data_IF_485602220326
#
_entry.id   IF_485602220326
#
_cell.length_a   1.000
_cell.length_b   1.000
_cell.length_c   1.000
_cell.angle_alpha   90.00
_cell.angle_beta   90.00
_cell.angle_gamma   90.00
#
_symmetry.space_group_name_H-M   'P 1'
#
loop_
_entity.id
_entity.type
_entity.pdbx_description
1 polymer ?
#
# COMPACT_ATOMS: atom_id res chain seq x y z
N UNK A 1 0.08 8.59 -20.09
CA UNK A 1 0.81 7.18 -19.80
C UNK A 1 2.41 6.99 -19.84
N UNK A 2 2.74 6.43 -18.99
CA UNK A 2 4.63 6.24 -18.54
C UNK A 2 4.74 5.03 -19.41
N UNK A 3 6.21 5.07 -19.73
CA UNK A 3 6.69 4.19 -20.91
C UNK A 3 6.81 3.00 -20.57
N UNK A 4 6.05 2.16 -19.33
CA UNK A 4 6.29 0.79 -18.79
C UNK A 4 5.34 0.18 -20.03
N UNK A 5 4.93 0.50 -20.72
CA UNK A 5 4.22 -1.05 -21.56
C UNK A 5 5.51 -1.66 -22.38
N UNK A 6 6.59 -1.35 -22.98
CA UNK A 6 7.27 -1.86 -23.63
C UNK A 6 8.28 -3.23 -23.22
N UNK A 7 8.42 -3.52 -21.87
CA UNK A 7 8.35 -4.53 -20.84
C UNK A 7 7.36 -5.56 -21.17
N UNK A 8 6.30 -5.16 -20.94
CA UNK A 8 5.17 -5.72 -20.96
C UNK A 8 4.69 -6.72 -22.05
N UNK A 9 5.43 -6.57 -23.15
CA UNK A 9 5.72 -7.55 -24.07
C UNK A 9 5.53 -8.60 -24.14
N UNK A 10 7.14 -8.69 -23.22
CA UNK A 10 8.05 -9.80 -23.58
C UNK A 10 7.42 -11.10 -22.02
N UNK A 11 7.39 -9.92 -20.66
CA UNK A 11 6.67 -10.78 -19.55
C UNK A 11 5.39 -10.33 -19.10
N UNK A 12 4.11 -11.06 -18.48
CA UNK A 12 2.83 -10.78 -18.12
C UNK A 12 3.41 -10.08 -16.98
N UNK A 13 2.53 -8.73 -16.90
CA UNK A 13 2.48 -8.18 -15.84
C UNK A 13 1.18 -8.11 -14.98
N UNK A 14 1.29 -7.94 -13.62
CA UNK A 14 -0.06 -8.19 -12.69
C UNK A 14 0.06 -6.79 -12.23
N UNK A 15 -1.26 -6.71 -11.32
CA UNK A 15 -1.73 -5.48 -10.84
C UNK A 15 -1.28 -4.02 -11.03
N UNK A 16 -1.26 -3.90 -12.40
CA UNK A 16 -0.92 -2.85 -12.90
C UNK A 16 -2.38 -2.23 -13.51
N UNK A 17 -2.93 -1.14 -14.00
CA UNK A 17 -4.26 -0.43 -13.58
C UNK A 17 -4.90 -1.14 -13.18
N UNK A 18 -5.04 -1.35 -12.03
CA UNK A 18 -6.38 -2.68 -11.77
C UNK A 18 -7.54 -1.28 -10.58
N UNK A 19 -7.27 -0.14 -10.43
CA UNK A 19 -8.16 0.63 -10.20
C UNK A 19 -8.31 1.99 -10.94
N UNK A 20 -9.66 2.17 -11.09
CA UNK A 20 -9.69 3.69 -11.16
C UNK A 20 -8.98 4.54 -10.34
N UNK A 21 -8.88 6.20 -10.68
CA UNK A 21 -8.37 7.12 -10.05
C UNK A 21 -9.16 7.38 -8.70
N UNK A 22 -10.43 7.28 -8.86
CA UNK A 22 -11.16 7.66 -7.33
C UNK A 22 -11.44 6.67 -7.03
N UNK A 23 -10.77 5.09 -6.67
CA UNK A 23 -11.01 3.96 -6.10
C UNK A 23 -9.43 3.96 -5.08
N UNK A 24 -10.06 3.37 -3.51
CA UNK A 24 -8.90 3.25 -3.06
C UNK A 24 -8.19 1.51 -3.23
N UNK A 25 -6.75 1.86 -2.80
CA UNK A 25 -6.33 0.63 -2.62
C UNK A 25 -5.40 0.75 -1.54
N UNK A 26 -5.78 -0.86 -1.22
CA UNK A 26 -5.17 -0.88 0.31
C UNK A 26 -4.10 -1.78 0.22
N UNK A 27 -2.84 -2.46 1.09
CA UNK A 27 -2.35 -3.49 1.34
C UNK A 27 -3.23 -4.79 1.62
N UNK A 28 -3.87 -4.74 2.03
CA UNK A 28 -4.77 -5.83 1.85
C UNK A 28 -5.80 -6.35 0.71
N UNK A 29 -5.65 -5.56 -0.24
CA UNK A 29 -6.26 -5.66 -1.63
C UNK A 29 -5.16 -5.94 -2.70
N UNK A 30 -3.69 -5.53 -2.20
CA UNK A 30 -2.58 -6.20 -2.71
C UNK A 30 -2.19 -7.05 -2.58
N UNK A 31 -2.31 -7.98 -1.15
CA UNK A 31 -2.02 -8.99 -0.88
C UNK A 31 -3.40 -9.72 -1.51
N UNK A 32 -4.47 -9.48 -1.08
CA UNK A 32 -5.48 -10.48 -1.90
C UNK A 32 -5.17 -11.00 -3.28
N UNK A 33 -5.09 -9.68 -3.84
CA UNK A 33 -5.00 -9.91 -5.83
C UNK A 33 -3.56 -10.37 -6.00
N UNK A 34 -2.30 -10.26 -5.20
CA UNK A 34 -1.01 -10.83 -5.35
C UNK A 34 -0.82 -12.09 -5.17
N UNK A 35 -1.79 -12.82 -4.09
CA UNK A 35 -2.19 -14.51 -3.96
C UNK A 35 -2.55 -14.41 -4.88
N UNK A 36 -3.40 -14.42 -5.48
CA UNK A 36 -4.42 -15.11 -6.57
C UNK A 36 -3.24 -14.96 -7.96
N UNK A 37 -2.75 -13.84 -8.14
CA UNK A 37 -1.90 -13.95 -9.43
C UNK A 37 -0.53 -14.88 -9.44
N UNK A 38 -0.12 -14.92 -8.29
CA UNK A 38 1.19 -15.98 -7.76
C UNK A 38 0.60 -17.29 -7.61
N UNK A 39 -0.64 -17.57 -7.33
CA UNK A 39 -1.35 -18.62 -7.67
C UNK A 39 -1.70 -19.29 -9.25
N UNK A 40 -2.24 -18.57 -9.98
CA UNK A 40 -2.03 -18.57 -11.23
C UNK A 40 -1.29 -18.56 -11.89
N UNK A 41 0.15 -18.01 -11.69
CA UNK A 41 1.24 -18.26 -12.71
C UNK A 41 1.88 -19.50 -12.04
N UNK A 42 1.80 -20.26 -10.86
CA UNK A 42 2.31 -21.16 -10.17
C UNK A 42 1.66 -22.56 -10.78
N UNK A 43 0.78 -22.07 -11.01
CA UNK A 43 -0.44 -23.30 -11.70
C UNK A 43 0.35 -24.10 -13.09
N UNK A 44 0.60 -22.52 -13.98
CA UNK A 44 1.18 -22.55 -14.87
C UNK A 44 2.61 -23.11 -15.14
N UNK A 45 3.20 -23.14 -13.36
CA UNK A 45 4.78 -23.85 -13.84
C UNK A 45 5.35 -22.93 -13.85
N UNK A 46 5.08 -21.86 -13.58
CA UNK A 46 6.38 -20.24 -13.76
C UNK A 46 6.80 -20.01 -12.87
N UNK A 47 7.66 -19.13 -12.75
CA UNK A 47 7.98 -18.50 -11.30
C UNK A 47 7.19 -17.24 -11.14
N UNK A 48 7.15 -16.41 -10.01
CA UNK A 48 6.48 -15.24 -10.12
C UNK A 48 7.68 -14.39 -9.34
N UNK A 49 7.80 -13.16 -10.12
CA UNK A 49 8.71 -12.24 -9.77
C UNK A 49 7.87 -11.15 -9.02
N UNK A 50 7.90 -10.59 -8.19
CA UNK A 50 7.31 -9.68 -7.26
C UNK A 50 8.96 -8.33 -7.27
N UNK A 51 8.32 -7.53 -8.24
CA UNK A 51 9.43 -5.91 -8.09
C UNK A 51 8.48 -4.76 -7.84
N UNK A 52 9.65 -4.35 -6.83
CA UNK A 52 8.79 -2.98 -6.31
C UNK A 52 9.58 -2.36 -5.13
N UNK A 53 9.40 -1.52 -4.44
CA UNK A 53 9.65 -0.59 -3.69
C UNK A 53 8.72 -0.24 -2.36
N UNK A 54 7.36 -0.48 -2.18
CA UNK A 54 6.72 -0.65 -1.49
C UNK A 54 6.71 -1.59 -0.59
N UNK A 55 7.96 -1.20 0.51
CA UNK A 55 8.32 -2.40 1.45
C UNK A 55 7.28 -3.02 2.07
N UNK A 56 6.01 -2.08 3.03
CA UNK A 56 4.92 -2.71 3.60
C UNK A 56 4.04 -3.57 3.18
N UNK A 57 3.89 -3.15 1.48
CA UNK A 57 3.24 -4.21 0.82
C UNK A 57 3.59 -5.85 0.70
N UNK A 58 5.06 -5.81 0.28
CA UNK A 58 5.67 -7.02 -0.32
C UNK A 58 6.08 -7.60 1.17
N UNK A 59 6.20 -7.31 2.65
CA UNK A 59 6.46 -7.64 3.62
C UNK A 59 5.16 -8.18 3.85
N UNK A 60 3.90 -7.52 3.92
CA UNK A 60 2.73 -8.50 4.20
C UNK A 60 2.24 -9.31 3.55
N UNK A 61 2.64 -9.37 2.19
CA UNK A 61 2.07 -10.76 1.23
C UNK A 61 3.29 -11.87 2.05
N UNK A 62 4.33 -11.53 2.30
CA UNK A 62 5.58 -12.19 2.29
C UNK A 62 5.52 -12.94 4.00
N UNK A 63 5.18 -11.69 5.15
CA UNK A 63 5.10 -12.67 6.56
C UNK A 63 4.20 -12.90 6.99
N UNK A 64 2.67 -12.93 6.16
CA UNK A 64 1.34 -13.14 6.43
C UNK A 64 0.60 -11.96 7.55
N UNK A 65 0.49 -10.59 7.05
CA UNK A 65 0.27 -9.84 8.01
C UNK A 65 -1.41 -9.97 7.68
N UNK A 66 -1.78 -9.76 8.70
CA UNK A 66 -3.34 -9.34 9.19
C UNK A 66 -3.25 -8.44 8.70
N UNK A 67 -4.28 -8.09 7.64
CA UNK A 67 -4.63 -6.72 7.60
C UNK A 67 -5.98 -5.85 7.59
N UNK A 68 -6.24 -6.67 8.65
CA UNK A 68 -8.18 -6.61 8.62
C UNK A 68 -8.86 -7.25 7.66
N UNK A 69 -10.20 -6.67 7.06
CA UNK A 69 -10.51 -7.10 6.00
C UNK A 69 -12.02 -7.83 6.20
N UNK A 70 -12.06 -8.18 7.27
CA UNK A 70 -13.70 -8.86 7.27
C UNK A 70 -14.43 -7.64 7.88
N UNK A 71 -14.48 -6.63 8.01
CA UNK A 71 -14.98 -5.49 8.66
C UNK A 71 -15.33 -4.47 7.68
N UNK A 72 -16.67 -4.61 7.24
CA UNK A 72 -17.11 -4.15 5.62
C UNK A 72 -16.88 -2.11 6.31
N UNK A 73 -15.97 -1.72 5.24
CA UNK A 73 -15.42 -0.72 4.62
C UNK A 73 -16.32 0.61 5.46
N UNK A 74 -17.31 0.95 5.03
CA UNK A 74 -18.20 2.05 5.14
C UNK A 74 -18.10 1.91 7.12
N UNK A 75 -18.10 0.95 7.66
CA UNK A 75 -18.18 0.85 8.77
C UNK A 75 -16.90 1.63 9.70
N UNK A 76 -15.61 0.81 8.95
CA UNK A 76 -14.66 1.25 9.14
C UNK A 76 -14.25 2.95 9.04
N UNK A 77 -14.63 3.57 7.81
CA UNK A 77 -14.95 4.95 7.67
C UNK A 77 -15.43 5.87 8.72
N UNK A 78 -16.98 5.32 8.76
CA UNK A 78 -17.52 5.66 10.42
C UNK A 78 -17.30 5.47 11.30
N UNK A 79 -16.30 4.90 11.78
CA UNK A 79 -15.46 5.01 12.92
C UNK A 79 -14.12 5.79 13.07
N UNK A 80 -13.91 5.83 11.90
CA UNK A 80 -12.78 7.05 11.75
C UNK A 80 -13.04 8.71 11.33
N UNK A 81 -13.87 8.89 11.08
CA UNK A 81 -14.65 10.11 11.18
C UNK A 81 -15.41 10.07 12.38
N UNK A 82 -15.41 9.49 13.47
CA UNK A 82 -16.09 9.94 14.57
C UNK A 82 -14.57 10.54 15.54
N UNK A 83 -13.70 9.85 15.15
CA UNK A 83 -11.92 9.57 15.63
C UNK A 83 -11.69 11.43 15.22
N UNK A 84 -12.30 11.55 14.33
CA UNK A 84 -11.04 13.08 13.36
C UNK A 84 -11.45 14.06 14.22
N UNK A 85 -12.30 14.80 15.02
CA UNK A 85 -12.33 15.62 15.80
C UNK A 85 -11.92 15.82 17.00
N UNK A 86 -11.15 14.32 17.48
CA UNK A 86 -10.13 14.43 19.09
C UNK A 86 -9.04 15.38 18.25
N UNK A 87 -8.15 15.81 19.18
CA UNK A 87 -7.13 16.36 19.15
C UNK A 87 -6.23 15.20 19.24
N UNK A 88 -4.73 15.20 19.35
CA UNK A 88 -3.62 14.14 19.64
C UNK A 88 -3.42 13.68 20.85
N UNK A 89 -3.92 14.75 21.62
CA UNK A 89 -3.59 14.39 23.12
C UNK A 89 -4.71 13.82 23.74
N UNK A 90 -5.59 13.67 23.02
CA UNK A 90 -7.33 13.05 23.62
C UNK A 90 -7.34 11.22 22.68
N UNK A 91 -6.85 11.39 21.13
CA UNK A 91 -6.37 10.18 21.02
C UNK A 91 -5.43 9.44 21.71
N UNK A 92 -3.91 10.25 22.18
CA UNK A 92 -3.16 9.34 22.56
C UNK A 92 -3.70 9.08 24.72
N UNK A 93 -4.84 9.45 25.08
CA UNK A 93 -5.61 9.12 26.52
C UNK A 93 -6.37 7.89 26.00
N UNK A 94 -7.22 8.15 24.79
CA UNK A 94 -8.37 6.60 24.45
C UNK A 94 -7.29 5.58 24.10
N UNK A 95 -6.13 5.89 23.52
CA UNK A 95 -4.97 4.87 23.32
C UNK A 95 -4.36 4.16 24.66
N UNK A 96 -4.45 5.03 25.81
CA UNK A 96 -3.93 4.42 26.71
C UNK A 96 -5.13 3.50 27.71
N UNK A 97 -6.40 4.33 27.39
CA UNK A 97 -7.44 3.96 28.27
C UNK A 97 -8.06 2.18 27.63
N UNK A 98 -7.61 2.01 26.29
CA UNK A 98 -7.58 0.72 25.85
C UNK A 98 -6.57 0.25 26.10
N UNK A 99 -5.76 -0.03 27.09
CA UNK A 99 -4.39 -0.77 27.18
C UNK A 99 -3.55 -1.29 26.40
N UNK A 100 -3.71 0.01 24.80
CA UNK A 100 -3.04 -0.51 23.86
C UNK A 100 -1.56 0.43 23.82
N UNK A 101 -0.31 -0.89 23.45
CA UNK A 101 0.83 -0.28 23.32
C UNK A 101 0.97 -0.32 22.13
N UNK A 102 1.50 1.15 21.92
CA UNK A 102 1.86 1.73 20.34
C UNK A 102 3.33 2.11 20.03
N UNK A 103 4.01 1.65 19.76
CA UNK A 103 5.46 2.31 19.25
C UNK A 103 5.72 3.42 18.39
N UNK A 104 6.03 4.49 18.98
CA UNK A 104 6.07 5.67 18.15
C UNK A 104 5.05 6.22 17.83
N UNK A 105 4.09 6.65 18.80
CA UNK A 105 2.91 6.64 18.95
C UNK A 105 2.75 8.40 17.79
N UNK A 106 1.80 8.08 17.06
CA UNK A 106 1.45 9.50 16.07
C UNK A 106 -0.50 9.22 16.30
N UNK A 107 -0.67 9.72 15.18
CA UNK A 107 -2.33 10.18 15.23
C UNK A 107 -2.65 9.29 14.50
N UNK A 108 -1.82 8.91 13.39
CA UNK A 108 -2.30 7.92 12.31
C UNK A 108 -2.65 6.26 12.91
N UNK A 109 -1.58 6.39 13.83
CA UNK A 109 -1.29 5.18 14.17
C UNK A 109 -1.91 4.71 15.46
N UNK A 110 -2.55 6.34 16.51
CA UNK A 110 -3.73 5.71 17.24
C UNK A 110 -4.99 5.75 16.64
N UNK A 111 -5.29 6.09 15.78
CA UNK A 111 -6.71 5.78 15.16
C UNK A 111 -7.02 4.38 14.53
N UNK A 112 -5.66 3.89 13.56
CA UNK A 112 -5.47 2.50 13.59
C UNK A 112 -5.68 1.52 14.70
N UNK A 113 -4.96 1.44 15.78
CA UNK A 113 -4.86 1.04 16.76
C UNK A 113 -6.19 0.88 17.65
N UNK A 114 -7.06 1.93 18.01
CA UNK A 114 -8.65 2.12 18.23
C UNK A 114 -9.17 1.42 16.92
N UNK A 115 -8.98 1.49 16.16
CA UNK A 115 -10.02 0.81 14.63
C UNK A 115 -9.70 -0.66 15.12
N UNK A 116 -8.61 -1.19 15.32
CA UNK A 116 -8.20 -2.52 15.35
C UNK A 116 -9.08 -3.19 17.03
N UNK A 117 -8.89 -2.24 17.96
CA UNK A 117 -9.71 -2.61 19.28
C UNK A 117 -10.82 -2.66 18.95
N UNK A 118 -11.66 -1.52 18.47
CA UNK A 118 -13.29 -1.14 18.36
C UNK A 118 -14.18 -2.07 17.86
N UNK A 119 -13.01 -2.88 16.68
CA UNK A 119 -14.40 -4.42 15.95
C UNK A 119 -13.27 -5.78 16.31
N UNK A 120 -12.69 -5.39 17.36
CA UNK A 120 -12.26 -6.96 18.02
C UNK A 120 -11.22 -7.81 16.96
N UNK A 121 -10.80 -6.75 16.01
CA UNK A 121 -9.89 -7.93 14.86
C UNK A 121 -8.50 -8.44 15.50
N UNK A 122 -8.73 -9.98 15.99
CA UNK A 122 -7.59 -10.89 16.01
C UNK A 122 -6.63 -10.58 14.51
N UNK A 123 -5.62 -10.04 15.29
CA UNK A 123 -4.27 -9.54 14.02
C UNK A 123 -3.37 -10.72 13.88
N UNK A 124 -3.68 -11.97 14.21
CA UNK A 124 -2.78 -13.25 14.00
C UNK A 124 -1.74 -12.86 12.78
N UNK A 125 -0.73 -12.85 12.74
CA UNK A 125 -0.25 -13.65 11.40
C UNK A 125 -0.36 -14.02 10.78
N UNK A 126 -0.50 -15.14 9.47
CA UNK A 126 -1.20 -16.13 8.91
C UNK A 126 0.51 -16.90 8.62
N UNK A 127 0.53 -18.08 8.93
CA UNK A 127 2.41 -18.50 8.37
C UNK A 127 2.34 -17.77 7.07
N UNK A 128 3.82 -17.52 6.50
CA UNK A 128 4.28 -17.61 5.20
C UNK A 128 4.19 -18.54 4.02
N UNK A 129 3.26 -18.45 3.37
CA UNK A 129 3.06 -20.03 2.60
C UNK A 129 4.22 -19.89 1.06
N UNK A 130 5.51 -18.44 1.47
CA UNK A 130 5.98 -18.49 0.48
C UNK A 130 7.72 -18.79 1.20
N UNK A 131 8.42 -19.34 0.10
CA UNK A 131 10.12 -19.26 0.32
C UNK A 131 10.83 -18.11 -0.89
N UNK A 132 10.72 -17.15 -0.50
CA UNK A 132 11.19 -16.07 -1.23
C UNK A 132 12.42 -15.94 -1.24
N UNK A 133 13.30 -15.82 -2.67
CA UNK A 133 14.60 -15.20 -2.72
C UNK A 133 14.24 -14.04 -2.93
N UNK A 134 15.03 -13.23 -2.20
CA UNK A 134 14.77 -11.85 -1.90
C UNK A 134 16.17 -11.01 -2.62
N UNK A 135 16.16 -10.42 -3.68
CA UNK A 135 17.19 -9.51 -4.10
C UNK A 135 17.27 -7.99 -4.02
N UNK A 136 18.05 -7.81 -3.17
CA UNK A 136 18.20 -6.28 -2.96
C UNK A 136 19.34 -5.31 -4.06
N UNK A 137 19.17 -4.67 -4.87
CA UNK A 137 19.21 -3.29 -5.52
C UNK A 137 20.31 -2.42 -4.68
N UNK A 138 21.59 -2.69 -4.49
CA UNK A 138 22.07 -1.26 -3.90
C UNK A 138 22.87 -0.28 -4.62
N UNK A 139 23.48 0.26 -4.64
CA UNK A 139 24.34 1.73 -5.55
C UNK A 139 24.85 2.58 -4.39
N UNK A 140 25.77 3.23 -4.71
CA UNK A 140 26.54 4.46 -3.72
C UNK A 140 25.36 5.21 -3.61
N UNK A 141 25.70 6.10 -2.73
CA UNK A 141 24.41 7.15 -2.46
C UNK A 141 24.35 8.34 -3.36
N UNK A 142 25.59 8.74 -3.26
CA UNK A 142 25.66 10.00 -4.55
C UNK A 142 25.28 9.48 -6.05
N UNK A 143 25.35 8.28 -6.80
CA UNK A 143 25.25 8.03 -7.95
C UNK A 143 23.44 7.15 -7.85
N UNK A 144 22.92 7.21 -6.64
CA UNK A 144 21.60 7.31 -6.61
C UNK A 144 20.81 8.36 -6.84
N UNK A 145 21.16 9.41 -6.12
CA UNK A 145 20.59 10.42 -5.95
C UNK A 145 20.91 11.32 -7.53
N UNK A 146 22.26 10.92 -8.00
CA UNK A 146 22.04 11.46 -9.52
C UNK A 146 20.83 10.72 -10.52
N UNK A 147 21.07 9.68 -9.96
CA UNK A 147 19.85 8.74 -11.11
C UNK A 147 18.51 9.53 -10.92
N UNK A 148 18.15 9.57 -9.48
CA UNK A 148 16.27 10.01 -9.18
C UNK A 148 16.87 11.47 -9.41
N UNK A 149 17.81 12.28 -9.21
CA UNK A 149 17.19 13.40 -9.65
C UNK A 149 17.28 13.78 -11.22
N UNK A 150 17.99 12.77 -12.14
CA UNK A 150 17.84 12.67 -13.46
C UNK A 150 16.37 12.28 -14.00
N UNK A 151 15.82 11.04 -13.20
CA UNK A 151 14.50 10.83 -13.84
C UNK A 151 13.41 12.04 -13.24
N UNK A 152 13.57 12.79 -12.35
CA UNK A 152 12.75 13.23 -11.83
C UNK A 152 12.83 14.19 -13.26
N UNK A 153 13.80 15.15 -13.43
CA UNK A 153 14.07 16.36 -14.70
C UNK A 153 12.96 15.43 -16.21
N UNK A 154 13.38 14.15 -16.35
CA UNK A 154 12.75 12.92 -17.10
C UNK A 154 11.16 13.58 -17.10
N UNK A 155 10.59 12.84 -15.85
CA UNK A 155 9.39 12.95 -15.59
C UNK A 155 8.32 14.74 -15.57
N UNK A 156 9.26 15.50 -15.22
CA UNK A 156 8.89 16.48 -15.42
C UNK A 156 8.86 17.01 -17.23
N UNK A 157 9.84 17.04 -17.90
CA UNK A 157 9.58 17.08 -19.42
C UNK A 157 8.38 16.38 -20.08
N UNK A 158 8.67 14.67 -19.41
CA UNK A 158 7.19 14.19 -20.09
C UNK A 158 5.87 14.47 -19.47
N UNK A 159 5.90 15.35 -18.92
CA UNK A 159 4.39 15.96 -18.68
C UNK A 159 3.93 15.80 -17.27
N UNK A 160 4.49 15.59 -16.38
CA UNK A 160 3.81 14.92 -15.08
C UNK A 160 3.22 16.14 -14.19
N UNK A 161 3.52 17.29 -14.83
CA UNK A 161 2.35 18.82 -14.12
C UNK A 161 1.12 18.71 -14.99
N UNK A 162 1.50 18.61 -16.06
CA UNK A 162 0.33 18.14 -16.53
C UNK A 162 -0.95 16.92 -16.45
N UNK A 163 -0.48 16.25 -15.97
CA UNK A 163 -0.89 14.99 -15.33
C UNK A 163 -1.50 15.21 -14.26
N UNK A 164 -0.69 16.17 -13.11
CA UNK A 164 -1.24 16.15 -12.40
C UNK A 164 -2.53 17.19 -11.90
N UNK A 165 -2.42 18.14 -12.81
CA UNK A 165 -3.59 19.27 -12.87
C UNK A 165 -4.53 18.37 -13.41
N UNK A 166 -4.56 17.72 -15.05
CA UNK A 166 -5.63 16.72 -15.47
C UNK A 166 -6.67 15.75 -13.85
N UNK A 167 -5.37 15.21 -13.17
CA UNK A 167 -6.11 14.37 -12.13
C UNK A 167 -6.57 15.14 -11.27
N UNK A 168 -6.36 16.42 -10.94
CA UNK A 168 -6.62 17.25 -9.80
C UNK A 168 -8.17 17.82 -10.10
N UNK A 169 -8.38 18.55 -11.63
CA UNK A 169 -9.50 18.56 -11.99
C UNK A 169 -10.80 17.44 -11.99
N UNK A 170 -10.50 16.44 -12.51
CA UNK A 170 -10.83 15.29 -12.66
C UNK A 170 -11.95 15.16 -11.19
N UNK A 171 -10.93 15.09 -10.50
CA UNK A 171 -11.30 14.89 -8.96
C UNK A 171 -12.01 16.09 -8.44
N UNK A 172 -12.56 16.84 -8.92
CA UNK A 172 -13.40 18.20 -8.63
C UNK A 172 -14.22 18.30 -9.51
N UNK A 173 -14.55 17.14 -10.17
CA UNK A 173 -15.49 16.74 -10.85
C UNK A 173 -16.79 15.50 -10.45
N UNK A 174 -16.06 14.96 -9.44
CA UNK A 174 -16.75 13.82 -8.62
C UNK A 174 -17.60 14.44 -7.44
N UNK A 175 -16.73 15.18 -6.51
CA UNK A 175 -17.51 15.49 -5.47
C UNK A 175 -19.29 16.67 -5.82
#
# INVERSE_FOLDING_TARGET
SFPTRRSSDLVPHHLIDVREVTESYSAFDFVSEAKMAIEDIHSRGKLAIIAGGTGLYIQSLLEGYHLGGETPHEKILAYRASLEPFSDEELAHLVEQADLEIPQLNRRRAMRALEIAHFDQDLENQETLYEPLIICLDDERSQLYERINHRVDLMFEAGLLDEAKWLFEDRKSVV
#
